data_IF_848294021927
#
_entry.id   IF_848294021927
#
_cell.length_a   1.000
_cell.length_b   1.000
_cell.length_c   1.000
_cell.angle_alpha   90.00
_cell.angle_beta   90.00
_cell.angle_gamma   90.00
#
_symmetry.space_group_name_H-M   'P 1'
#
loop_
_entity.id
_entity.type
_entity.pdbx_description
1 polymer ?
#
# COMPACT_ATOMS: atom_id res chain seq x y z
N UNK A 1 -11.97 -6.07 11.93
CA UNK A 1 -10.52 -6.17 11.91
C UNK A 1 -10.32 -4.79 12.21
N UNK A 2 -9.31 -4.47 13.72
CA UNK A 2 -8.50 -3.08 14.03
C UNK A 2 -8.09 -2.65 13.07
N UNK A 3 -8.06 -1.29 12.88
CA UNK A 3 -7.44 -0.16 11.80
C UNK A 3 -5.88 -0.60 12.57
N UNK A 4 -5.09 -0.57 11.24
CA UNK A 4 -3.54 -0.31 11.35
C UNK A 4 -3.21 1.29 11.70
N UNK A 5 -2.36 1.35 12.87
CA UNK A 5 -1.36 2.70 12.71
C UNK A 5 -0.55 3.29 11.20
N UNK A 6 -0.28 4.04 11.15
CA UNK A 6 0.47 4.86 9.56
C UNK A 6 1.78 3.85 9.53
N UNK A 7 2.28 3.65 10.75
CA UNK A 7 4.08 2.90 10.53
C UNK A 7 3.58 1.52 10.31
N UNK A 8 2.21 0.92 11.12
CA UNK A 8 2.23 -0.55 10.69
C UNK A 8 1.33 -0.46 9.28
N UNK A 9 1.16 -0.06 8.88
CA UNK A 9 0.44 0.19 7.10
C UNK A 9 1.57 0.25 6.04
N UNK A 10 2.47 0.98 6.56
CA UNK A 10 3.97 0.92 5.74
C UNK A 10 4.79 -0.19 5.66
N UNK A 11 4.55 -0.80 6.93
CA UNK A 11 5.44 -2.32 7.35
C UNK A 11 4.42 -2.84 6.34
N UNK A 12 3.05 -3.20 6.40
CA UNK A 12 2.47 -4.09 6.03
C UNK A 12 2.39 -4.16 4.48
N UNK A 13 2.56 -3.02 4.00
CA UNK A 13 2.45 -2.71 2.40
C UNK A 13 3.92 -2.89 2.14
N UNK A 14 5.06 -2.65 2.84
CA UNK A 14 6.30 -3.22 2.49
C UNK A 14 6.64 -4.36 2.22
N UNK A 15 5.79 -5.34 2.88
CA UNK A 15 6.21 -6.58 3.33
C UNK A 15 5.43 -7.36 2.39
N UNK A 16 4.30 -6.75 2.09
CA UNK A 16 3.20 -7.64 0.62
C UNK A 16 3.70 -7.64 -0.47
N UNK A 17 5.07 -6.71 -0.88
CA UNK A 17 5.68 -6.68 -2.48
C UNK A 17 5.80 -8.04 -2.99
N UNK A 18 5.46 -8.48 -3.57
CA UNK A 18 5.81 -9.84 -4.47
C UNK A 18 7.55 -9.50 -5.04
N UNK A 19 8.49 -10.62 -4.95
CA UNK A 19 9.83 -10.87 -5.68
C UNK A 19 10.71 -10.76 -4.67
N UNK A 20 11.92 -11.36 -5.23
CA UNK A 20 13.10 -11.07 -4.46
C UNK A 20 13.63 -9.99 -4.66
N UNK A 21 13.37 -8.70 -5.24
CA UNK A 21 13.59 -7.36 -5.17
C UNK A 21 12.54 -6.40 -4.79
N UNK A 22 12.99 -5.65 -3.94
CA UNK A 22 11.88 -4.56 -3.07
C UNK A 22 11.92 -3.65 -4.26
N UNK A 23 10.65 -3.53 -5.02
CA UNK A 23 10.83 -2.43 -6.00
C UNK A 23 10.16 -1.19 -5.51
N UNK A 24 9.86 -1.43 -4.13
CA UNK A 24 9.10 -0.16 -3.62
C UNK A 24 10.03 0.61 -2.25
N UNK A 25 10.13 1.19 -1.99
CA UNK A 25 10.77 1.52 -0.90
C UNK A 25 9.67 2.04 0.35
N UNK A 26 9.87 2.15 1.67
CA UNK A 26 8.88 2.60 2.70
C UNK A 26 8.71 3.95 2.70
N UNK A 27 9.42 4.96 1.63
CA UNK A 27 8.62 5.88 1.14
C UNK A 27 8.11 6.23 -0.02
N UNK A 28 7.83 5.66 -0.91
CA UNK A 28 6.42 5.09 -1.30
C UNK A 28 5.41 4.69 -0.90
N UNK A 29 5.12 3.87 0.39
CA UNK A 29 4.28 4.03 1.19
C UNK A 29 3.66 4.56 2.07
N UNK A 30 4.71 5.58 2.61
CA UNK A 30 4.26 6.50 2.94
C UNK A 30 3.58 7.93 2.34
N UNK A 31 3.89 8.03 0.93
CA UNK A 31 3.30 8.68 -0.20
C UNK A 31 1.49 7.93 -0.20
N UNK A 32 1.79 6.97 0.16
CA UNK A 32 0.77 6.19 -0.99
C UNK A 32 -0.21 6.59 0.34
N UNK A 33 -0.36 6.34 1.65
CA UNK A 33 -1.22 6.66 2.30
C UNK A 33 -1.39 7.92 2.89
N UNK A 34 -0.14 8.89 2.81
CA UNK A 34 -1.14 10.05 2.47
C UNK A 34 -1.50 10.84 1.16
N UNK A 35 -1.77 10.14 0.62
CA UNK A 35 -2.49 10.62 -0.53
C UNK A 35 -3.98 10.13 -0.24
N UNK A 36 -3.77 8.76 -0.04
CA UNK A 36 -5.35 7.94 0.41
C UNK A 36 -5.93 8.47 1.38
N UNK A 37 -5.05 9.03 2.44
CA UNK A 37 -5.75 8.90 3.66
C UNK A 37 -5.43 7.70 4.49
N UNK A 38 -5.42 7.97 5.64
CA UNK A 38 -5.00 6.67 6.78
C UNK A 38 -6.14 6.04 7.13
N UNK A 39 -7.23 6.38 6.82
CA UNK A 39 -8.39 5.38 7.09
C UNK A 39 -8.81 5.00 5.79
N UNK A 40 -8.83 5.43 4.78
CA UNK A 40 -8.88 4.68 3.40
C UNK A 40 -7.84 3.96 2.95
N UNK A 41 -6.43 4.09 3.19
CA UNK A 41 -5.45 3.11 3.39
C UNK A 41 -5.93 1.80 4.24
N UNK A 42 -6.62 2.29 5.36
CA UNK A 42 -7.04 0.71 6.29
C UNK A 42 -8.36 0.09 5.58
N UNK A 43 -9.30 0.67 5.39
CA UNK A 43 -10.33 0.37 4.50
C UNK A 43 -10.09 -0.51 2.83
N UNK A 44 -9.01 -0.34 2.34
CA UNK A 44 -8.44 -0.39 1.19
C UNK A 44 -7.28 -1.80 1.41
N UNK A 45 -7.17 -1.62 2.39
CA UNK A 45 -5.52 -2.56 2.62
C UNK A 45 -5.17 -3.86 2.03
N UNK A 46 -6.36 -4.63 2.09
CA UNK A 46 -6.80 -5.92 1.63
C UNK A 46 -6.09 -5.88 -0.26
N UNK A 47 -7.27 -4.91 -0.80
CA UNK A 47 -6.87 -4.77 -2.60
C UNK A 47 -5.35 -3.92 -2.81
N UNK A 48 -4.84 -3.03 -1.93
CA UNK A 48 -3.91 -3.01 -1.91
C UNK A 48 -2.90 -4.05 -2.02
N UNK A 49 -3.06 -5.08 -1.16
CA UNK A 49 -1.93 -6.12 -0.85
C UNK A 49 -1.77 -6.83 -1.99
N UNK A 50 -3.31 -7.53 -2.44
CA UNK A 50 -3.17 -8.27 -3.50
C UNK A 50 -2.34 -7.73 -4.85
N UNK A 51 -2.66 -6.24 -5.37
CA UNK A 51 -1.81 -5.75 -6.31
C UNK A 51 -0.21 -5.41 -6.22
N UNK A 52 -0.04 -5.18 -4.84
CA UNK A 52 1.35 -5.33 -4.53
C UNK A 52 2.23 -6.53 -4.68
N UNK A 53 1.28 -7.80 -4.32
CA UNK A 53 1.59 -9.48 -4.45
C UNK A 53 1.64 -9.45 -6.01
N UNK A 54 0.56 -9.64 -6.72
CA UNK A 54 0.30 -9.34 -8.08
C UNK A 54 1.63 -8.36 -9.26
N UNK A 55 2.41 -7.83 -7.91
CA UNK A 55 3.77 -7.10 -9.15
C UNK A 55 3.24 -5.82 -9.69
N UNK A 56 1.86 -5.21 -9.68
CA UNK A 56 1.92 -4.23 -9.93
C UNK A 56 1.94 -2.81 -9.66
N UNK A 57 1.93 -1.93 -10.29
CA UNK A 57 2.95 -0.79 -10.09
C UNK A 57 1.83 0.16 -9.31
N UNK A 58 2.83 1.03 -7.81
CA UNK A 58 2.40 1.79 -7.25
C UNK A 58 1.23 2.57 -7.79
N UNK A 59 2.25 3.50 -8.85
CA UNK A 59 1.47 4.46 -9.86
C UNK A 59 -0.21 4.22 -10.19
N UNK A 60 -0.57 2.80 -10.93
CA UNK A 60 -1.49 2.14 -10.61
C UNK A 60 -2.87 2.17 -9.94
N UNK A 61 -2.18 1.58 -8.70
CA UNK A 61 -3.14 0.99 -7.59
C UNK A 61 -3.64 2.54 -7.00
N UNK A 62 -2.72 3.45 -6.87
CA UNK A 62 -3.14 4.78 -6.70
C UNK A 62 -4.11 5.32 -7.87
N UNK A 63 -3.74 5.18 -8.96
CA UNK A 63 -4.79 5.83 -10.15
C UNK A 63 -6.11 5.32 -9.64
N UNK A 64 -6.05 4.18 -9.58
CA UNK A 64 -7.26 3.18 -9.51
C UNK A 64 -8.04 3.22 -8.14
N UNK A 65 -7.57 3.79 -7.33
CA UNK A 65 -8.23 3.43 -5.79
C UNK A 65 -8.64 5.12 -5.50
N UNK A 66 -7.81 6.27 -5.81
CA UNK A 66 -8.58 7.53 -6.04
C UNK A 66 -8.66 8.38 -6.97
N UNK A 67 -9.75 7.09 -7.85
CA UNK A 67 -10.99 7.84 -8.27
C UNK A 67 -12.25 7.44 -8.12
#
# INVERSE_FOLDING_TARGET
MSPLTFEELVSYFFHAQAGEEQLYQPIDFVRLIEELGLENANALRHEIVEQLAGGRRLQVIQAELAA
#
